data_IF_761301602345
#
_entry.id   IF_761301602345
#
_cell.length_a   1.000
_cell.length_b   1.000
_cell.length_c   1.000
_cell.angle_alpha   90.00
_cell.angle_beta   90.00
_cell.angle_gamma   90.00
#
_symmetry.space_group_name_H-M   'P 1'
#
loop_
_entity.id
_entity.type
_entity.pdbx_description
1 polymer ?
#
# COMPACT_ATOMS: atom_id res chain seq x y z
N UNK A 1 -33.91 7.34 1.15
CA UNK A 1 -32.54 8.01 2.04
C UNK A 1 -31.18 7.35 2.25
N UNK A 2 -29.91 7.84 2.01
CA UNK A 2 -28.93 6.99 1.17
C UNK A 2 -28.54 5.18 2.28
N UNK A 3 -28.47 4.55 1.40
CA UNK A 3 -28.54 3.14 1.80
C UNK A 3 -26.78 3.38 1.61
N UNK A 4 -25.72 2.84 2.97
CA UNK A 4 -24.67 3.28 3.44
C UNK A 4 -22.99 2.71 2.67
N UNK A 5 -23.02 1.88 1.44
CA UNK A 5 -22.32 2.24 0.75
C UNK A 5 -20.98 3.59 0.38
N UNK A 6 -19.96 3.61 1.82
CA UNK A 6 -18.97 4.01 1.74
C UNK A 6 -18.00 3.52 1.28
N UNK A 7 -18.48 2.66 0.13
CA UNK A 7 -17.47 2.08 -0.65
C UNK A 7 -16.61 3.08 -1.72
N UNK A 8 -15.28 3.29 -0.76
CA UNK A 8 -13.98 4.21 -1.13
C UNK A 8 -14.05 3.20 -2.78
N UNK A 9 -14.38 3.92 -4.11
CA UNK A 9 -14.13 2.78 -5.50
C UNK A 9 -12.63 2.62 -5.35
N UNK A 10 -11.87 1.40 -4.70
CA UNK A 10 -11.19 1.26 -5.42
C UNK A 10 -11.29 0.44 -6.53
N UNK A 11 -10.89 0.59 -7.69
CA UNK A 11 -10.73 0.37 -9.04
C UNK A 11 -11.09 -1.40 -9.05
N UNK A 12 -12.37 -1.67 -9.14
CA UNK A 12 -12.48 -3.38 -9.51
C UNK A 12 -11.79 -4.36 -8.21
N UNK A 13 -11.05 -3.89 -7.43
CA UNK A 13 -10.59 -5.16 -6.86
C UNK A 13 -11.05 -4.99 -5.50
N UNK A 14 -11.42 -6.61 -4.61
CA UNK A 14 -11.70 -6.61 -3.33
C UNK A 14 -10.47 -6.49 -2.20
N UNK A 15 -11.13 -6.88 -1.08
CA UNK A 15 -9.90 -6.53 -0.13
C UNK A 15 -9.16 -7.84 -0.07
N UNK A 16 -9.60 -9.18 -0.20
CA UNK A 16 -8.96 -10.41 -0.35
C UNK A 16 -8.12 -10.77 -1.28
N UNK A 17 -8.17 -9.83 -2.73
CA UNK A 17 -7.36 -10.14 -4.20
C UNK A 17 -6.35 -8.94 -3.46
N UNK A 18 -6.67 -8.12 -2.70
CA UNK A 18 -5.34 -6.81 -2.62
C UNK A 18 -4.50 -7.79 -1.51
N UNK A 19 -4.89 -8.50 -0.41
CA UNK A 19 -4.16 -9.50 0.67
C UNK A 19 -2.93 -10.85 -0.19
N UNK A 20 -3.79 -10.96 -1.53
CA UNK A 20 -3.13 -12.02 -1.89
C UNK A 20 -2.05 -11.80 -2.95
N UNK A 21 -2.35 -9.89 -3.54
CA UNK A 21 -1.72 -9.58 -4.44
C UNK A 21 -0.35 -8.68 -3.27
N UNK A 22 -0.62 -8.40 -2.23
CA UNK A 22 0.52 -7.73 -1.43
C UNK A 22 1.25 -9.19 -1.23
N UNK A 23 0.97 -10.51 -1.02
CA UNK A 23 1.31 -11.55 -0.58
C UNK A 23 2.67 -11.61 -1.76
N UNK A 24 2.13 -12.54 -2.72
CA UNK A 24 2.31 -11.90 -4.32
C UNK A 24 3.70 -10.91 -4.35
N UNK A 25 3.61 -9.93 -4.50
CA UNK A 25 4.52 -8.63 -4.41
C UNK A 25 5.55 -8.73 -3.63
N UNK A 26 5.49 -9.23 -1.95
CA UNK A 26 6.61 -9.30 -1.21
C UNK A 26 7.08 -11.01 -1.73
N UNK A 27 6.76 -11.72 -2.15
CA UNK A 27 7.17 -12.85 -2.14
C UNK A 27 8.17 -12.71 -3.46
N UNK A 28 8.11 -12.06 -4.25
CA UNK A 28 8.60 -11.50 -5.84
C UNK A 28 9.56 -10.36 -5.44
N UNK A 29 10.07 -9.63 -4.45
CA UNK A 29 10.34 -8.49 -3.53
C UNK A 29 10.31 -7.14 -4.74
N UNK A 30 8.86 -7.09 -5.19
CA UNK A 30 8.64 -5.62 -5.36
C UNK A 30 8.12 -4.85 -4.28
N UNK A 31 8.16 -5.56 -3.34
CA UNK A 31 7.83 -5.09 -1.77
C UNK A 31 8.75 -5.61 -1.19
N UNK A 32 9.03 -4.66 -0.14
CA UNK A 32 10.00 -4.66 0.55
C UNK A 32 9.67 -5.55 1.73
N UNK A 33 9.82 -6.54 2.24
CA UNK A 33 10.06 -7.22 3.39
C UNK A 33 10.58 -6.64 5.11
N UNK A 34 11.66 -5.56 4.58
CA UNK A 34 12.28 -5.05 6.11
C UNK A 34 11.78 -3.60 5.84
N UNK A 35 12.34 -3.09 7.25
CA UNK A 35 11.77 -1.98 8.31
C UNK A 35 11.72 -1.08 7.54
N UNK A 36 10.57 -0.61 7.13
CA UNK A 36 10.42 0.81 6.43
C UNK A 36 10.49 2.09 7.63
N UNK A 37 11.16 2.98 7.55
CA UNK A 37 11.44 4.35 7.94
C UNK A 37 10.09 4.72 7.39
N UNK A 38 8.86 4.86 8.31
CA UNK A 38 7.41 5.99 7.80
C UNK A 38 8.13 7.10 7.43
N UNK A 39 7.92 7.52 6.04
CA UNK A 39 7.68 8.56 5.75
C UNK A 39 6.07 9.31 5.85
N UNK A 40 5.93 10.61 6.13
CA UNK A 40 4.74 10.57 6.66
C UNK A 40 3.44 10.70 5.70
N UNK A 41 2.28 10.09 5.99
CA UNK A 41 1.23 10.77 4.64
C UNK A 41 1.36 12.29 4.45
N UNK A 42 1.26 12.04 3.08
CA UNK A 42 1.55 13.74 2.24
C UNK A 42 0.11 13.54 1.36
N UNK A 43 -0.30 14.69 1.10
CA UNK A 43 -1.36 14.60 -0.47
C UNK A 43 -0.39 13.69 -1.66
N UNK A 44 -1.36 13.01 -2.00
CA UNK A 44 -1.28 12.42 -3.83
C UNK A 44 -1.09 13.60 -4.48
N UNK A 45 0.03 13.35 -5.80
CA UNK A 45 -0.17 14.55 -7.01
C UNK A 45 -0.50 13.52 -7.96
N UNK A 46 -0.99 11.84 -8.00
CA UNK A 46 -1.44 11.06 -8.59
C UNK A 46 -0.39 9.96 -8.98
N UNK A 47 0.21 9.96 -7.66
CA UNK A 47 1.45 8.49 -7.87
C UNK A 47 0.90 7.08 -8.01
N UNK A 48 1.82 6.33 -8.36
CA UNK A 48 0.74 4.73 -8.74
C UNK A 48 1.18 4.36 -7.42
N UNK A 49 -0.09 3.85 -6.84
CA UNK A 49 0.45 2.32 -5.50
C UNK A 49 0.90 1.46 -5.87
N UNK A 50 2.26 1.49 -4.97
CA UNK A 50 2.96 0.00 -6.03
C UNK A 50 2.37 -0.68 -5.48
N UNK A 51 1.93 -1.37 -4.45
CA UNK A 51 0.59 -2.48 -3.93
C UNK A 51 -0.21 -2.98 -4.80
N UNK A 52 -1.35 -1.65 -5.06
CA UNK A 52 -2.10 -2.38 -6.15
C UNK A 52 -2.28 -1.91 -7.11
N UNK A 53 -1.35 -0.94 -7.73
CA UNK A 53 -0.88 -0.82 -8.86
C UNK A 53 -2.33 0.54 -9.72
N UNK A 54 -2.87 0.83 -8.65
CA UNK A 54 -3.83 2.17 -9.22
C UNK A 54 -3.44 2.94 -8.51
N UNK A 55 -3.81 4.56 -9.28
CA UNK A 55 -3.06 5.76 -9.03
C UNK A 55 -3.66 6.47 -7.63
N UNK A 56 -2.94 6.84 -6.63
CA UNK A 56 -3.25 7.66 -5.59
C UNK A 56 -3.84 8.81 -6.20
N UNK A 57 -5.45 9.19 -6.28
CA UNK A 57 -5.71 10.77 -6.51
C UNK A 57 -5.68 11.37 -5.69
N UNK A 58 -5.14 12.77 -5.94
CA UNK A 58 -5.10 13.70 -5.08
C UNK A 58 -6.31 14.05 -4.13
N UNK A 59 -6.90 13.74 -4.22
CA UNK A 59 -8.21 13.27 -2.79
C UNK A 59 -7.10 12.59 -1.80
N UNK A 60 -6.30 11.81 -2.04
CA UNK A 60 -6.00 10.76 -1.15
C UNK A 60 -4.85 11.14 -0.29
N UNK A 61 -4.38 10.66 0.57
CA UNK A 61 -3.14 10.77 1.43
C UNK A 61 -2.54 9.20 0.33
N UNK A 62 -0.83 9.50 0.39
CA UNK A 62 0.19 8.62 0.09
C UNK A 62 0.90 8.97 1.24
N UNK A 63 1.12 7.54 1.78
CA UNK A 63 2.35 6.90 2.79
C UNK A 63 3.39 6.83 1.99
N UNK A 64 4.46 7.64 2.60
CA UNK A 64 5.34 7.18 1.50
C UNK A 64 6.50 6.60 2.99
N UNK A 65 7.08 5.03 2.24
CA UNK A 65 7.97 4.36 2.77
C UNK A 65 9.76 4.29 2.57
N UNK A 66 10.41 4.36 3.21
CA UNK A 66 11.55 4.43 2.76
C UNK A 66 11.98 3.26 3.30
N UNK A 67 12.77 2.17 2.57
CA UNK A 67 13.24 0.92 2.66
C UNK A 67 14.92 0.91 3.62
N UNK A 68 15.34 0.73 4.18
CA UNK A 68 16.66 0.29 4.87
C UNK A 68 17.63 -0.18 3.82
N UNK A 69 16.71 -1.41 3.31
CA UNK A 69 17.54 -2.07 2.16
C UNK A 69 17.06 -1.55 1.11
N UNK A 70 18.33 -2.23 0.09
CA UNK A 70 18.14 -1.97 -1.28
C UNK A 70 18.78 -0.35 -1.91
N UNK A 71 19.17 0.44 -1.18
CA UNK A 71 19.38 1.38 -1.85
C UNK A 71 18.04 3.15 -1.86
N UNK A 72 17.06 2.80 -0.46
CA UNK A 72 16.17 3.58 -0.12
C UNK A 72 15.25 4.52 -1.43
N UNK A 73 14.80 3.33 -2.00
CA UNK A 73 13.89 4.05 -2.69
C UNK A 73 12.51 3.83 -1.97
N UNK A 74 11.70 4.86 -1.89
CA UNK A 74 10.41 5.37 -1.27
C UNK A 74 9.69 4.37 -2.08
N UNK A 75 8.53 3.64 -1.04
CA UNK A 75 7.55 3.02 -1.69
C UNK A 75 6.38 4.03 -1.40
N UNK A 76 5.38 3.93 -2.68
CA UNK A 76 4.37 5.12 -2.47
C UNK A 76 3.30 3.82 -2.28
N UNK A 77 2.46 4.72 -1.36
CA UNK A 77 1.15 3.52 -1.01
C UNK A 77 -0.20 4.48 -0.31
N UNK A 78 -1.49 3.53 -0.72
CA UNK A 78 -2.32 4.28 -0.31
C UNK A 78 -2.63 3.43 1.37
N UNK A 79 -3.22 4.43 1.82
CA UNK A 79 -3.32 4.33 3.35
C UNK A 79 -3.50 3.26 3.97
N UNK A 80 -4.65 2.56 3.41
CA UNK A 80 -5.10 1.07 3.65
C UNK A 80 -4.18 -0.14 2.63
N UNK A 81 -3.64 0.04 1.84
CA UNK A 81 -2.53 -0.56 1.04
C UNK A 81 -1.13 -0.45 2.43
N UNK A 82 -1.32 0.13 2.91
CA UNK A 82 0.14 0.68 3.41
C UNK A 82 -0.10 -0.34 4.93
N UNK A 83 -1.49 -0.68 5.38
CA UNK A 83 -1.72 -1.17 6.87
C UNK A 83 -2.05 -2.87 6.04
N UNK A 84 -2.30 -3.05 5.35
CA UNK A 84 -2.42 -4.82 4.93
C UNK A 84 -1.09 -4.88 4.65
N UNK A 85 0.04 -4.08 3.70
CA UNK A 85 1.59 -4.37 3.46
C UNK A 85 2.20 -4.32 4.83
N UNK A 86 1.72 -3.93 5.82
CA UNK A 86 2.82 -3.86 7.24
C UNK A 86 1.80 -4.78 7.96
N UNK A 87 0.96 -5.56 8.20
CA UNK A 87 0.34 -6.90 8.62
C UNK A 87 0.72 -7.91 7.74
N UNK A 88 0.65 -8.19 7.18
CA UNK A 88 1.44 -9.24 6.07
C UNK A 88 2.61 -9.04 6.01
N UNK A 89 3.80 -8.53 6.29
CA UNK A 89 5.03 -8.53 6.72
C UNK A 89 5.48 -8.82 7.96
N UNK A 90 4.57 -8.65 8.67
CA UNK A 90 4.77 -8.44 10.02
C UNK A 90 4.42 -10.12 10.82
N UNK A 91 3.14 -10.39 10.23
CA UNK A 91 2.87 -11.72 9.99
C UNK A 91 3.85 -13.15 9.46
N UNK A 92 4.88 -12.79 8.58
CA UNK A 92 6.20 -13.70 8.06
C UNK A 92 7.27 -13.59 9.09
N UNK A 93 7.69 -12.40 10.03
CA UNK A 93 8.38 -12.71 11.01
C UNK A 93 8.08 -13.67 11.50
N UNK A 94 9.46 -14.99 11.62
CA UNK A 94 9.78 -15.87 12.83
C UNK A 94 9.42 -15.21 14.05
#
# INVERSE_FOLDING_TARGET
MADGLLGYSWGRMGREDLHLLIRQKLEDGRLPHDSVSRGGGRPADGEKCDACETLITRAQLVVEGITLAGGGRPIQLHVECFQLWNDERRARKP
#
